data_IF_330641897913
#
_entry.id   IF_330641897913
#
_cell.length_a   1.000
_cell.length_b   1.000
_cell.length_c   1.000
_cell.angle_alpha   90.00
_cell.angle_beta   90.00
_cell.angle_gamma   90.00
#
_symmetry.space_group_name_H-M   'P 1'
#
loop_
_entity.id
_entity.type
_entity.pdbx_description
1 polymer ?
#
# COMPACT_ATOMS: atom_id res chain seq x y z
N UNK A 1 13.54 8.17 -15.84
CA UNK A 1 14.42 7.61 -15.33
C UNK A 1 14.45 7.03 -14.08
N UNK A 2 13.79 5.75 -13.78
CA UNK A 2 13.74 4.96 -12.20
C UNK A 2 14.75 5.35 -11.39
N UNK A 3 14.66 5.48 -10.26
CA UNK A 3 16.35 5.48 -9.46
C UNK A 3 16.58 4.56 -9.34
N UNK A 4 17.76 3.84 -9.18
CA UNK A 4 18.77 2.89 -8.65
C UNK A 4 17.63 1.83 -7.35
N UNK A 5 17.55 3.29 -6.42
CA UNK A 5 16.94 2.32 -5.13
C UNK A 5 15.02 1.69 -5.53
N UNK A 6 14.25 2.85 -6.67
CA UNK A 6 13.42 2.24 -6.30
C UNK A 6 13.62 0.79 -7.15
N UNK A 7 14.31 1.07 -8.07
CA UNK A 7 14.52 -0.41 -8.78
C UNK A 7 15.40 -2.03 -7.99
N UNK A 8 16.02 -1.41 -6.93
CA UNK A 8 16.13 -2.61 -5.78
C UNK A 8 15.02 -3.17 -5.35
N UNK A 9 14.43 -2.05 -4.70
CA UNK A 9 12.50 -2.12 -3.74
C UNK A 9 12.20 -3.04 -4.68
N UNK A 10 12.00 -2.74 -6.39
CA UNK A 10 10.57 -3.45 -7.02
C UNK A 10 11.05 -4.98 -7.67
N UNK A 11 12.63 -5.02 -7.74
CA UNK A 11 13.29 -6.32 -8.43
C UNK A 11 12.20 -7.83 -8.40
N UNK A 12 11.86 -7.41 -6.89
CA UNK A 12 11.69 -8.81 -6.35
C UNK A 12 9.99 -8.94 -6.30
N UNK A 13 9.29 -7.81 -6.90
CA UNK A 13 8.11 -7.76 -6.53
C UNK A 13 7.51 -8.58 -7.88
N UNK A 14 6.04 -9.10 -7.30
CA UNK A 14 5.42 -9.87 -8.97
C UNK A 14 5.54 -9.07 -9.48
N UNK A 15 4.78 -9.06 -11.20
CA UNK A 15 5.42 -8.73 -12.24
C UNK A 15 4.33 -7.41 -12.40
N UNK A 16 3.20 -7.72 -11.88
CA UNK A 16 1.97 -6.76 -12.04
C UNK A 16 2.04 -5.79 -10.93
N UNK A 17 2.51 -6.21 -9.72
CA UNK A 17 3.28 -5.20 -8.89
C UNK A 17 4.14 -4.32 -9.25
N UNK A 18 5.13 -4.40 -9.63
CA UNK A 18 6.77 -3.85 -10.12
C UNK A 18 6.57 -2.87 -11.06
N UNK A 19 5.35 -3.67 -12.02
CA UNK A 19 4.60 -2.45 -13.55
C UNK A 19 3.82 -1.18 -12.65
N UNK A 20 2.83 -1.85 -12.00
CA UNK A 20 1.76 -0.77 -11.18
C UNK A 20 2.75 0.23 -10.52
N UNK A 21 3.66 -0.37 -9.80
CA UNK A 21 4.59 0.93 -8.65
C UNK A 21 5.30 1.49 -9.68
N UNK A 22 6.03 1.16 -10.66
CA UNK A 22 7.34 1.87 -11.65
C UNK A 22 6.03 2.83 -12.58
N UNK A 23 4.86 2.42 -12.99
CA UNK A 23 4.04 3.48 -13.33
C UNK A 23 3.85 4.03 -12.78
N UNK A 24 2.89 4.32 -11.48
CA UNK A 24 3.03 5.19 -10.48
C UNK A 24 3.62 6.64 -10.03
N UNK A 25 5.04 5.79 -10.12
CA UNK A 25 6.25 6.63 -9.85
C UNK A 25 6.63 7.72 -10.87
N UNK A 26 6.49 6.82 -12.25
CA UNK A 26 7.06 8.01 -13.23
C UNK A 26 5.87 8.94 -13.61
N UNK A 27 4.39 8.53 -13.15
CA UNK A 27 3.25 9.71 -13.33
C UNK A 27 3.23 10.57 -12.24
N UNK A 28 3.56 10.00 -11.18
CA UNK A 28 4.21 11.13 -9.85
C UNK A 28 5.41 12.12 -10.22
N UNK A 29 6.40 11.23 -11.06
CA UNK A 29 7.44 12.37 -11.35
C UNK A 29 7.49 13.24 -12.55
N UNK A 30 6.35 13.44 -13.29
CA UNK A 30 5.48 14.14 -14.04
C UNK A 30 5.03 15.24 -13.73
N UNK A 31 4.65 15.18 -12.72
CA UNK A 31 3.87 16.09 -11.72
C UNK A 31 4.44 16.92 -10.38
N UNK A 32 5.22 16.45 -9.88
CA UNK A 32 5.74 16.82 -8.98
C UNK A 32 6.19 18.51 -8.82
N UNK A 33 6.04 18.97 -9.77
CA UNK A 33 6.44 20.65 -9.82
C UNK A 33 5.32 20.98 -9.60
N UNK A 34 3.80 20.63 -9.76
CA UNK A 34 2.54 21.16 -9.23
C UNK A 34 2.24 20.51 -7.57
N UNK A 35 2.59 19.36 -7.59
CA UNK A 35 2.77 18.86 -6.22
C UNK A 35 3.85 19.69 -4.88
N UNK A 36 5.07 20.34 -5.50
CA UNK A 36 5.88 21.03 -4.87
C UNK A 36 5.27 22.22 -4.53
N UNK A 37 4.60 22.83 -6.00
CA UNK A 37 3.56 23.83 -5.41
C UNK A 37 2.56 24.26 -4.19
N UNK A 38 2.01 23.06 -4.38
CA UNK A 38 0.75 22.95 -3.46
C UNK A 38 1.61 22.76 -2.07
N UNK A 39 2.71 21.56 -1.74
CA UNK A 39 3.07 21.63 -0.81
C UNK A 39 4.37 23.00 -0.14
N UNK A 40 4.13 24.07 -1.22
CA UNK A 40 5.20 25.01 -0.80
C UNK A 40 6.58 24.50 -0.67
N UNK A 41 6.90 23.54 -0.99
CA UNK A 41 8.21 23.31 -0.73
C UNK A 41 9.27 23.35 -2.27
N UNK A 42 10.74 22.96 -1.83
CA UNK A 42 11.19 22.88 -3.78
C UNK A 42 11.66 21.46 -3.37
N UNK A 43 11.35 20.14 -4.22
CA UNK A 43 11.52 19.35 -4.77
C UNK A 43 12.53 19.22 -6.06
N UNK A 44 13.96 18.66 -6.14
CA UNK A 44 14.91 18.86 -7.16
C UNK A 44 15.94 18.31 -6.47
N UNK A 45 16.70 17.44 -7.06
CA UNK A 45 18.37 16.17 -7.22
C UNK A 45 17.37 15.40 -6.06
N UNK A 46 18.37 14.77 -4.88
CA UNK A 46 18.27 14.15 -4.11
C UNK A 46 17.00 13.66 -3.62
N UNK A 47 16.42 15.27 -2.91
CA UNK A 47 15.25 15.25 -2.38
C UNK A 47 14.46 14.67 -2.73
N UNK A 48 14.11 15.17 -4.69
CA UNK A 48 13.28 13.92 -5.62
C UNK A 48 14.10 12.95 -5.77
N UNK A 49 14.77 11.93 -5.57
CA UNK A 49 14.92 10.79 -5.74
C UNK A 49 14.24 9.99 -3.89
N UNK A 50 14.72 11.00 -3.10
CA UNK A 50 13.60 10.68 -1.87
C UNK A 50 12.57 10.77 -1.77
N UNK A 51 11.92 11.16 -2.29
CA UNK A 51 10.25 11.76 -2.69
C UNK A 51 9.69 10.64 -3.16
N UNK A 52 10.44 10.23 -4.69
CA UNK A 52 9.86 9.39 -5.28
C UNK A 52 9.48 7.87 -5.15
N UNK A 53 11.01 7.26 -4.00
CA UNK A 53 11.48 6.41 -2.67
C UNK A 53 10.16 6.20 -2.24
N UNK A 54 9.47 7.28 -1.54
CA UNK A 54 8.98 7.24 -0.08
C UNK A 54 7.39 6.88 -0.92
N UNK A 55 7.21 8.03 -1.93
CA UNK A 55 5.86 7.31 -3.33
C UNK A 55 5.74 5.68 -3.56
N UNK A 56 6.93 5.22 -3.82
CA UNK A 56 6.82 3.71 -4.33
C UNK A 56 6.56 2.79 -3.41
N UNK A 57 6.71 3.11 -1.68
CA UNK A 57 6.52 2.27 -0.56
C UNK A 57 5.34 2.27 -0.55
N UNK A 58 4.92 3.69 -0.27
CA UNK A 58 3.51 4.14 0.18
C UNK A 58 2.65 3.50 -1.14
N UNK A 59 2.82 2.94 -2.42
CA UNK A 59 2.17 2.78 -3.82
C UNK A 59 2.57 0.91 -3.11
N UNK A 60 3.05 0.62 -2.75
CA UNK A 60 3.53 -1.42 -2.19
C UNK A 60 2.25 -1.21 -0.90
N UNK A 61 2.69 -0.64 0.21
CA UNK A 61 1.19 -0.34 1.17
C UNK A 61 0.08 -0.27 0.60
N UNK A 62 -0.12 0.38 0.24
CA UNK A 62 -1.59 0.34 -0.56
C UNK A 62 -2.08 -0.36 -1.39
N UNK A 63 -1.19 -0.53 -1.80
CA UNK A 63 -1.65 -2.31 -2.45
C UNK A 63 -1.87 -3.50 -1.53
N UNK A 64 -0.93 -3.47 -0.60
CA UNK A 64 -1.03 -4.91 0.14
C UNK A 64 -2.20 -4.56 1.20
N UNK A 65 -2.51 -3.23 1.27
CA UNK A 65 -3.40 -3.31 3.15
C UNK A 65 -4.99 -2.78 2.31
N UNK A 66 -5.40 -2.83 0.95
CA UNK A 66 -6.41 -2.26 0.04
C UNK A 66 -6.72 -3.92 -0.01
N UNK A 67 -5.59 -4.70 -1.06
CA UNK A 67 -6.49 -6.05 -0.93
C UNK A 67 -6.46 -6.85 0.09
N UNK A 68 -5.55 -7.01 1.21
CA UNK A 68 -6.00 -7.07 2.39
C UNK A 68 -7.46 -6.93 2.78
N UNK A 69 -7.96 -5.68 2.19
CA UNK A 69 -9.31 -5.29 3.00
C UNK A 69 -9.90 -5.58 2.38
N UNK A 70 -10.23 -5.62 0.96
CA UNK A 70 -10.54 -6.06 0.48
C UNK A 70 -11.51 -7.80 0.58
N UNK A 71 -10.11 -8.18 0.56
CA UNK A 71 -10.33 -10.09 1.03
C UNK A 71 -11.53 -10.29 2.03
N UNK A 72 -10.68 -9.41 3.25
CA UNK A 72 -11.44 -9.71 4.56
C UNK A 72 -12.67 -9.19 4.46
N UNK A 73 -13.13 -8.47 4.11
CA UNK A 73 -14.68 -7.72 3.76
C UNK A 73 -15.55 -8.43 3.11
N UNK A 74 -15.07 -8.86 1.79
CA UNK A 74 -15.54 -10.16 0.91
C UNK A 74 -15.65 -11.39 1.72
N UNK A 75 -14.82 -11.58 2.60
CA UNK A 75 -15.05 -12.87 3.43
C UNK A 75 -16.07 -12.44 4.52
N UNK A 76 -15.98 -11.68 5.30
CA UNK A 76 -17.04 -11.35 6.40
C UNK A 76 -18.42 -11.23 5.90
N UNK A 77 -18.59 -10.48 4.67
CA UNK A 77 -20.03 -10.56 4.15
C UNK A 77 -20.55 -11.97 4.19
N UNK A 78 -19.49 -12.70 3.39
CA UNK A 78 -19.97 -14.00 2.72
C UNK A 78 -20.49 -15.32 4.07
N UNK A 79 -19.75 -14.53 4.83
CA UNK A 79 -19.89 -15.86 6.43
C UNK A 79 -20.44 -15.20 7.34
N UNK A 80 -21.31 -13.83 6.89
CA UNK A 80 -22.38 -13.04 7.94
C UNK A 80 -23.59 -13.72 7.84
N UNK A 81 -23.76 -14.43 9.20
CA UNK A 81 -25.05 -14.91 9.44
C UNK A 81 -26.59 -13.74 9.22
N UNK A 82 -27.38 -14.08 8.61
CA UNK A 82 -29.00 -13.26 7.92
C UNK A 82 -29.38 -12.87 9.22
N UNK A 83 -29.39 -11.61 9.62
CA UNK A 83 -30.27 -11.18 11.15
C UNK A 83 -31.60 -11.82 10.74
N UNK A 84 -32.21 -12.91 12.09
CA UNK A 84 -33.15 -13.65 12.07
C UNK A 84 -32.89 -15.10 12.03
N UNK A 85 -32.03 -15.41 11.30
CA UNK A 85 -31.69 -17.07 10.67
C UNK A 85 -30.70 -17.59 12.50
N UNK A 86 -31.42 -18.36 13.19
CA UNK A 86 -30.99 -19.69 14.31
C UNK A 86 -30.85 -20.66 13.38
N UNK A 87 -29.11 -20.32 13.53
CA UNK A 87 -28.28 -21.60 12.60
C UNK A 87 -26.99 -20.95 12.50
N UNK A 88 -26.02 -21.86 11.72
CA UNK A 88 -24.83 -21.93 11.79
C UNK A 88 -24.67 -21.24 10.47
N UNK A 89 -23.27 -20.04 9.95
CA UNK A 89 -23.39 -19.47 8.99
C UNK A 89 -23.50 -19.98 7.51
N UNK A 90 -24.22 -19.78 6.46
CA UNK A 90 -24.77 -20.75 5.71
C UNK A 90 -23.42 -20.90 4.68
N UNK A 91 -22.26 -19.68 4.80
CA UNK A 91 -22.02 -19.55 3.85
C UNK A 91 -20.23 -19.86 4.80
N UNK A 92 -19.69 -20.66 4.92
CA UNK A 92 -17.77 -20.41 5.20
C UNK A 92 -16.87 -20.27 4.83
N UNK A 93 -16.87 -20.05 3.07
CA UNK A 93 -15.85 -19.21 2.62
C UNK A 93 -16.41 -19.21 1.27
N UNK A 94 -15.42 -18.62 0.01
CA UNK A 94 -15.92 -18.83 -1.01
C UNK A 94 -14.90 -20.04 -1.91
N UNK A 95 -15.33 -20.63 -3.16
CA UNK A 95 -14.47 -21.70 -3.85
C UNK A 95 -14.19 -20.97 -5.00
N UNK A 96 -12.49 -20.55 -5.10
CA UNK A 96 -11.94 -19.99 -6.13
C UNK A 96 -11.40 -21.05 -7.01
N UNK A 97 -11.85 -21.79 -7.49
CA UNK A 97 -11.08 -23.18 -8.47
C UNK A 97 -10.89 -24.15 -7.50
N UNK A 98 -10.02 -24.90 -7.20
CA UNK A 98 -10.00 -26.04 -6.32
C UNK A 98 -9.69 -25.47 -5.11
N UNK A 99 -9.45 -24.50 -4.54
CA UNK A 99 -9.35 -23.74 -3.11
C UNK A 99 -10.52 -23.23 -2.68
N UNK A 100 -10.65 -23.35 -1.18
CA UNK A 100 -11.61 -22.46 -0.02
C UNK A 100 -10.93 -21.42 0.65
N UNK A 101 -11.13 -20.79 0.44
CA UNK A 101 -11.06 -19.30 0.90
C UNK A 101 -11.89 -18.83 2.27
N UNK A 102 -12.10 -19.15 3.10
CA UNK A 102 -12.52 -18.87 4.59
C UNK A 102 -11.62 -17.64 5.27
N UNK A 103 -12.50 -17.24 6.32
CA UNK A 103 -11.17 -16.41 7.46
C UNK A 103 -10.20 -17.55 7.98
N UNK A 104 -10.46 -18.43 8.33
CA UNK A 104 -9.45 -19.32 8.52
C UNK A 104 -8.32 -20.01 7.50
N UNK A 105 -8.77 -19.46 6.02
CA UNK A 105 -7.82 -19.77 4.84
C UNK A 105 -6.05 -19.44 5.21
N UNK A 106 -5.35 -20.15 4.61
CA UNK A 106 -4.18 -20.12 4.95
C UNK A 106 -3.77 -18.90 3.97
N UNK A 107 -4.16 -18.42 2.76
CA UNK A 107 -4.84 -16.96 2.15
C UNK A 107 -4.35 -15.52 3.17
N UNK A 108 -5.70 -15.88 3.38
CA UNK A 108 -5.73 -15.05 4.62
C UNK A 108 -5.31 -14.73 5.80
N UNK A 109 -4.50 -15.67 6.12
CA UNK A 109 -3.49 -15.52 7.32
C UNK A 109 -1.50 -14.76 6.57
N UNK A 110 -1.64 -15.25 5.45
CA UNK A 110 -0.26 -14.67 4.96
C UNK A 110 -0.70 -13.02 4.17
N UNK A 111 -1.55 -13.02 4.19
CA UNK A 111 -2.20 -12.03 3.80
C UNK A 111 -2.24 -10.62 5.11
N UNK A 112 -2.91 -11.44 6.19
CA UNK A 112 -2.49 -10.74 6.90
C UNK A 112 -1.06 -10.35 7.78
N UNK A 113 -0.30 -11.39 7.64
CA UNK A 113 1.34 -11.50 8.21
C UNK A 113 1.90 -10.55 7.11
N UNK A 114 1.91 -10.60 6.01
CA UNK A 114 2.61 -9.94 5.25
C UNK A 114 2.40 -8.14 5.60
N UNK A 115 0.75 -8.15 5.79
CA UNK A 115 0.28 -6.47 5.80
C UNK A 115 1.29 -6.27 7.30
N UNK A 116 1.02 -7.00 8.38
CA UNK A 116 1.48 -6.55 9.29
C UNK A 116 3.18 -6.52 9.32
N UNK A 117 4.36 -7.84 8.67
CA UNK A 117 5.35 -7.29 8.51
C UNK A 117 5.75 -5.93 7.77
N UNK A 118 4.99 -5.70 6.56
CA UNK A 118 4.99 -4.27 6.42
C UNK A 118 4.90 -2.94 6.62
N UNK A 119 3.99 -3.33 7.52
CA UNK A 119 3.70 -2.37 8.45
C UNK A 119 4.80 -2.18 9.82
N UNK A 120 4.95 -3.39 10.47
CA UNK A 120 6.45 -2.93 11.24
C UNK A 120 7.51 -2.68 10.70
N UNK A 121 7.67 -2.87 9.63
CA UNK A 121 9.21 -2.18 8.39
C UNK A 121 8.85 -0.95 8.87
N UNK A 122 7.82 -0.44 7.73
CA UNK A 122 7.44 1.14 8.02
C UNK A 122 7.83 1.82 9.13
N UNK A 123 7.00 1.44 10.55
CA UNK A 123 7.32 1.81 11.52
C UNK A 123 8.58 1.83 11.90
N UNK A 124 9.79 0.65 11.99
CA UNK A 124 10.59 0.96 12.24
C UNK A 124 11.87 1.72 11.28
N UNK A 125 11.49 1.99 10.24
CA UNK A 125 12.01 2.88 9.60
C UNK A 125 11.49 4.36 9.84
N UNK A 126 10.77 4.60 10.43
CA UNK A 126 10.12 5.87 10.94
C UNK A 126 9.23 6.85 10.28
N UNK A 127 9.41 6.03 9.37
CA UNK A 127 8.15 6.78 7.86
C UNK A 127 6.54 6.56 7.75
N UNK A 128 6.15 6.13 9.43
CA UNK A 128 4.86 5.99 8.89
C UNK A 128 3.67 6.83 8.89
N UNK A 129 4.14 8.20 9.00
CA UNK A 129 3.32 9.47 8.93
C UNK A 129 3.39 9.89 7.28
N UNK A 130 4.22 9.02 6.71
CA UNK A 130 4.60 9.44 5.08
C UNK A 130 4.02 8.87 3.91
N UNK A 131 4.18 7.19 4.87
CA UNK A 131 3.42 6.29 4.01
C UNK A 131 1.87 5.51 4.20
N UNK A 132 1.43 5.78 5.36
CA UNK A 132 0.10 4.78 6.41
C UNK A 132 -0.95 6.27 6.65
N UNK A 133 -0.30 7.33 7.18
CA UNK A 133 -0.97 8.47 8.00
C UNK A 133 -1.54 9.73 6.76
N UNK A 134 -0.67 9.67 5.92
CA UNK A 134 -0.78 10.51 5.10
C UNK A 134 -2.05 10.94 4.04
N UNK A 135 -2.71 11.74 3.70
CA UNK A 135 -3.88 11.63 2.94
C UNK A 135 -3.59 12.11 1.70
N UNK A 136 -2.50 12.56 1.33
CA UNK A 136 -2.09 13.27 -0.32
C UNK A 136 -0.75 12.86 -0.10
N UNK A 137 -0.30 13.15 -1.56
CA UNK A 137 1.33 13.55 -1.76
C UNK A 137 1.58 14.78 -1.73
N UNK A 138 1.09 15.86 -1.60
CA UNK A 138 1.45 17.28 -0.78
C UNK A 138 1.83 17.11 0.67
N UNK A 139 1.06 16.28 1.29
CA UNK A 139 0.88 16.44 2.45
C UNK A 139 2.64 15.54 3.05
N UNK A 140 2.68 14.38 2.39
CA UNK A 140 3.96 13.81 2.31
C UNK A 140 5.14 14.26 1.89
N UNK A 141 5.20 15.56 0.79
CA UNK A 141 6.33 16.79 0.73
C UNK A 141 6.41 17.64 1.66
N UNK A 142 5.29 17.88 2.18
CA UNK A 142 5.54 19.22 3.38
C UNK A 142 5.52 18.68 4.43
N UNK A 143 5.76 17.58 5.29
CA UNK A 143 6.24 16.72 6.07
C UNK A 143 7.94 16.07 5.80
N UNK A 144 8.33 16.14 4.71
CA UNK A 144 9.50 15.66 4.52
C UNK A 144 10.39 16.61 4.25
N UNK A 145 9.58 18.00 4.03
CA UNK A 145 10.68 19.26 3.16
C UNK A 145 10.62 20.37 4.59
N UNK A 146 9.33 19.97 5.21
CA UNK A 146 9.35 21.41 5.62
C UNK A 146 9.93 21.78 7.15
N UNK A 147 10.78 20.71 7.38
CA UNK A 147 11.41 20.56 8.96
C UNK A 147 12.76 21.41 8.46
N UNK A 148 13.44 21.72 7.29
CA UNK A 148 14.67 21.97 6.56
C UNK A 148 14.91 23.56 6.63
N UNK A 149 14.44 24.32 6.67
CA UNK A 149 13.89 25.80 7.21
C UNK A 149 14.51 26.71 8.45
#
# INVERSE_FOLDING_TARGET
MTSRQIQNITERLPYSLREGVNGYVDAVAAVVPDIARDARVEISGDRLDQFLLIVAIRRIWSTVNSQFWIMNDCISVATRTPPGSEGPPQTRGFRIGRDEISQESSAVAEGRDLRQELYKLIVKLDIEQLVAESSSLSDVAAKMFAREG
#
